data_IF_239247116655
#
_entry.id   IF_239247116655
#
_cell.length_a   1.000
_cell.length_b   1.000
_cell.length_c   1.000
_cell.angle_alpha   90.00
_cell.angle_beta   90.00
_cell.angle_gamma   90.00
#
_symmetry.space_group_name_H-M   'P 1'
#
loop_
_entity.id
_entity.type
_entity.pdbx_description
1 polymer ?
#
# COMPACT_ATOMS: atom_id res chain seq x y z
N UNK A 1 4.44 -10.41 13.61
CA UNK A 1 4.00 -10.83 12.51
C UNK A 1 4.60 -12.04 11.54
N UNK A 2 6.03 -12.36 12.08
CA UNK A 2 6.33 -13.73 11.32
C UNK A 2 5.84 -15.12 11.79
N UNK A 3 4.99 -15.14 13.16
CA UNK A 3 4.69 -16.37 13.91
C UNK A 3 2.56 -16.63 13.31
N UNK A 4 2.29 -15.18 13.26
CA UNK A 4 1.09 -15.54 12.64
C UNK A 4 0.90 -16.24 11.48
N UNK A 5 1.74 -15.63 10.60
CA UNK A 5 1.89 -16.05 9.03
C UNK A 5 2.49 -17.75 8.60
N UNK A 6 2.85 -18.07 9.71
CA UNK A 6 3.62 -19.61 9.69
C UNK A 6 2.62 -20.35 10.37
N UNK A 7 1.78 -19.84 11.39
CA UNK A 7 0.58 -20.48 11.88
C UNK A 7 -0.45 -20.90 11.06
N UNK A 8 -0.85 -19.60 10.36
CA UNK A 8 -2.12 -19.86 8.91
C UNK A 8 -1.40 -20.67 7.73
N UNK A 9 0.23 -20.84 7.70
CA UNK A 9 0.51 -21.44 6.64
C UNK A 9 0.00 -22.92 7.26
N UNK A 10 0.68 -23.16 8.40
CA UNK A 10 0.25 -24.77 9.02
C UNK A 10 -0.86 -25.01 8.87
N UNK A 11 -1.83 -23.87 9.77
CA UNK A 11 -3.74 -25.08 10.01
C UNK A 11 -4.15 -25.12 8.34
N UNK A 12 -3.68 -23.89 7.24
CA UNK A 12 -4.06 -24.35 5.77
C UNK A 12 -3.19 -25.78 5.41
N UNK A 13 -2.24 -26.15 5.85
CA UNK A 13 -1.47 -27.16 5.30
C UNK A 13 -2.30 -28.64 6.08
N UNK A 14 -2.64 -28.09 7.26
CA UNK A 14 -3.58 -29.20 8.42
C UNK A 14 -5.40 -29.82 8.09
N UNK A 15 -5.38 -29.02 6.69
CA UNK A 15 -6.87 -29.00 6.08
C UNK A 15 -8.02 -27.98 6.93
N UNK A 16 -7.42 -27.23 7.56
CA UNK A 16 -8.05 -26.17 8.62
C UNK A 16 -8.67 -25.11 7.65
N UNK A 17 -9.98 -24.38 7.93
CA UNK A 17 -10.35 -23.47 7.19
C UNK A 17 -9.30 -22.14 8.17
N UNK A 18 -8.59 -21.55 7.07
CA UNK A 18 -7.62 -20.64 6.88
C UNK A 18 -8.89 -18.84 7.58
N UNK A 19 -9.87 -18.95 6.91
CA UNK A 19 -10.87 -17.82 7.00
C UNK A 19 -11.52 -18.11 8.27
N UNK A 20 -11.93 -19.12 8.87
CA UNK A 20 -12.25 -19.29 10.43
C UNK A 20 -10.79 -19.08 11.56
N UNK A 21 -9.47 -19.62 10.86
CA UNK A 21 -8.71 -20.12 11.91
C UNK A 21 -8.49 -18.31 12.03
N UNK A 22 -8.38 -17.82 11.09
CA UNK A 22 -7.88 -16.07 11.28
C UNK A 22 -8.98 -15.31 12.08
N UNK A 23 -10.20 -16.05 12.22
CA UNK A 23 -11.62 -15.59 13.18
C UNK A 23 -10.68 -15.94 14.39
N UNK A 24 -10.66 -17.09 14.46
CA UNK A 24 -10.51 -17.72 16.06
C UNK A 24 -9.02 -16.97 16.86
N UNK A 25 -7.84 -16.58 15.60
CA UNK A 25 -6.74 -15.21 16.17
C UNK A 25 -7.27 -14.11 16.80
N UNK A 26 -8.68 -13.35 16.19
CA UNK A 26 -9.06 -12.35 16.49
C UNK A 26 -9.86 -12.20 17.91
N UNK A 27 -10.34 -13.24 17.65
CA UNK A 27 -11.00 -13.79 19.32
C UNK A 27 -9.86 -13.76 20.02
N UNK A 28 -8.97 -14.81 20.29
CA UNK A 28 -8.08 -14.68 20.81
C UNK A 28 -7.22 -13.53 21.56
N UNK A 29 -7.31 -12.82 20.49
CA UNK A 29 -6.85 -11.11 20.64
C UNK A 29 -7.50 -10.26 21.31
N UNK A 30 -8.66 -10.08 21.03
CA UNK A 30 -9.63 -9.42 21.90
C UNK A 30 -10.08 -10.32 22.89
N UNK A 31 -10.23 -11.26 23.38
CA UNK A 31 -9.76 -12.17 24.80
C UNK A 31 -8.95 -11.33 25.93
N UNK A 32 -7.66 -11.62 25.13
CA UNK A 32 -6.22 -11.22 25.93
C UNK A 32 -6.36 -9.77 26.55
N UNK A 33 -6.81 -8.81 25.00
CA UNK A 33 -6.97 -7.53 25.51
C UNK A 33 -8.09 -6.99 26.53
N UNK A 34 -9.03 -7.73 26.73
CA UNK A 34 -10.42 -7.42 27.36
C UNK A 34 -10.64 -7.75 28.69
N UNK A 35 -9.95 -9.38 28.99
CA UNK A 35 -9.78 -10.20 30.52
C UNK A 35 -9.28 -9.14 30.75
N UNK A 36 -10.57 -9.56 31.70
CA UNK A 36 -10.55 -9.08 33.43
C UNK A 36 -11.72 -7.26 33.77
N UNK A 37 -11.80 -6.44 31.60
CA UNK A 37 -12.39 -5.99 31.74
C UNK A 37 -13.90 -5.95 32.54
N UNK A 38 -14.70 -4.79 32.54
CA UNK A 38 -16.01 -4.69 32.79
C UNK A 38 -16.72 -4.24 31.52
N UNK A 39 -17.81 -3.85 30.72
CA UNK A 39 -18.37 -4.15 29.71
C UNK A 39 -18.79 -2.57 29.53
N UNK A 40 -18.57 -1.59 30.50
CA UNK A 40 -17.89 -0.26 29.94
C UNK A 40 -16.35 0.25 29.84
N UNK A 41 -15.57 -0.57 30.25
CA UNK A 41 -13.89 -0.89 29.91
C UNK A 41 -13.98 -1.44 28.57
N UNK A 42 -14.79 -2.17 28.26
CA UNK A 42 -14.63 -3.02 26.95
C UNK A 42 -15.32 -2.00 26.01
N UNK A 43 -16.22 -1.42 25.81
CA UNK A 43 -16.91 -0.44 25.22
C UNK A 43 -15.50 0.55 24.79
N UNK A 44 -15.56 1.23 25.84
CA UNK A 44 -14.21 2.56 25.70
C UNK A 44 -12.82 1.93 24.85
N UNK A 45 -12.46 0.28 25.25
CA UNK A 45 -11.37 0.04 24.46
C UNK A 45 -11.77 0.05 22.88
N UNK A 46 -12.67 -1.05 22.45
CA UNK A 46 -13.23 -0.96 21.06
C UNK A 46 -13.70 0.47 20.73
N UNK A 47 -13.94 1.18 21.05
CA UNK A 47 -14.19 2.79 20.41
C UNK A 47 -13.16 3.49 19.93
N UNK A 48 -12.16 3.32 20.81
CA UNK A 48 -10.74 3.60 20.81
C UNK A 48 -9.96 3.16 19.87
N UNK A 49 -10.07 1.71 19.54
CA UNK A 49 -9.42 0.85 18.83
C UNK A 49 -10.07 1.39 17.30
N UNK A 50 -11.38 1.68 17.42
CA UNK A 50 -11.96 2.00 16.09
C UNK A 50 -11.94 3.26 15.52
N UNK A 51 -11.42 4.68 16.59
CA UNK A 51 -11.11 6.04 16.58
C UNK A 51 -9.61 5.61 15.76
N UNK A 52 -8.44 4.78 16.50
CA UNK A 52 -6.97 4.68 15.84
C UNK A 52 -6.91 3.77 14.42
N UNK A 53 -8.04 2.68 14.79
CA UNK A 53 -7.95 2.37 13.16
C UNK A 53 -8.60 3.31 11.76
N UNK A 54 -9.18 4.16 12.09
CA UNK A 54 -9.81 5.12 10.82
C UNK A 54 -9.18 6.25 10.81
N UNK A 55 -8.01 6.85 11.97
CA UNK A 55 -6.95 7.43 12.10
C UNK A 55 -6.14 7.00 11.29
N UNK A 56 -5.66 5.96 11.32
CA UNK A 56 -4.40 5.31 10.05
C UNK A 56 -4.75 4.90 9.18
N UNK A 57 -6.08 4.46 8.21
CA UNK A 57 -6.85 4.36 7.56
C UNK A 57 -6.76 5.74 7.00
N UNK A 58 -7.11 6.87 7.54
CA UNK A 58 -6.63 7.88 6.65
C UNK A 58 -5.37 8.46 6.57
N UNK A 59 -4.49 8.45 7.44
CA UNK A 59 -2.75 8.49 7.02
C UNK A 59 -2.37 7.50 5.61
N UNK A 60 -2.57 6.18 6.30
CA UNK A 60 -2.99 4.98 4.64
C UNK A 60 -2.79 5.85 3.54
N UNK A 61 -4.29 6.48 3.20
CA UNK A 61 -4.84 7.20 2.48
C UNK A 61 -4.16 8.54 1.92
N UNK A 62 -3.45 9.32 2.49
CA UNK A 62 -3.08 10.19 2.31
C UNK A 62 -1.27 10.03 1.88
N UNK A 63 -0.70 8.93 2.35
CA UNK A 63 0.39 8.60 1.82
C UNK A 63 0.39 7.86 0.43
N UNK A 64 -1.01 7.10 -0.04
CA UNK A 64 -1.10 6.56 -1.43
C UNK A 64 -1.61 7.76 -1.78
N UNK A 65 -2.24 8.50 -1.70
CA UNK A 65 -2.12 9.43 -2.82
C UNK A 65 -0.78 10.74 -2.64
N UNK A 66 0.11 10.62 -2.00
CA UNK A 66 1.44 11.39 -2.29
C UNK A 66 2.22 10.49 -3.33
N UNK A 67 2.03 9.23 -3.06
CA UNK A 67 2.50 8.55 -4.06
C UNK A 67 2.26 8.69 -5.48
N UNK A 68 1.03 8.56 -5.73
CA UNK A 68 0.62 8.44 -7.40
C UNK A 68 1.09 9.70 -7.92
N UNK A 69 0.72 11.13 -6.91
CA UNK A 69 1.08 12.43 -6.84
C UNK A 69 2.65 12.45 -7.70
N UNK A 70 3.29 11.64 -6.58
CA UNK A 70 4.76 11.84 -6.71
C UNK A 70 4.84 10.99 -8.12
N UNK A 71 4.84 9.62 -8.21
CA UNK A 71 4.62 9.20 -9.57
C UNK A 71 4.05 9.77 -10.88
N UNK A 72 3.17 10.13 -10.78
CA UNK A 72 2.33 11.08 -11.76
C UNK A 72 3.44 12.65 -12.30
N UNK A 73 3.80 12.95 -11.28
CA UNK A 73 4.56 14.45 -11.15
C UNK A 73 6.15 13.74 -12.10
N UNK A 74 6.60 12.73 -11.79
CA UNK A 74 7.51 11.79 -12.29
C UNK A 74 7.50 11.34 -13.57
N UNK A 75 6.46 10.55 -13.95
CA UNK A 75 6.11 10.21 -15.23
C UNK A 75 6.00 11.53 -16.54
N UNK A 76 5.42 12.53 -15.47
CA UNK A 76 5.28 14.14 -16.89
C UNK A 76 6.48 14.51 -16.77
N UNK A 77 7.08 14.16 -15.70
CA UNK A 77 8.43 15.35 -16.07
C UNK A 77 9.26 14.15 -17.25
N UNK A 78 9.54 12.81 -17.07
CA UNK A 78 10.09 11.77 -18.03
C UNK A 78 9.85 12.01 -19.48
N UNK A 79 8.32 12.28 -19.75
CA UNK A 79 7.56 12.52 -21.07
C UNK A 79 8.14 13.54 -21.48
N UNK A 80 8.33 14.81 -20.60
CA UNK A 80 8.46 16.30 -20.85
C UNK A 80 9.99 16.02 -21.90
N UNK A 81 10.98 15.43 -20.80
CA UNK A 81 12.59 15.14 -21.11
C UNK A 81 12.34 14.57 -22.19
N UNK A 82 11.74 12.98 -22.46
CA UNK A 82 11.73 12.47 -23.62
C UNK A 82 11.54 12.95 -25.22
N UNK A 83 10.26 13.65 -24.63
CA UNK A 83 10.30 14.74 -25.74
C UNK A 83 11.39 15.71 -26.26
N UNK A 84 11.78 16.36 -25.19
CA UNK A 84 12.93 17.51 -25.91
C UNK A 84 14.02 16.71 -26.53
N UNK A 85 14.45 15.42 -25.94
CA UNK A 85 15.58 14.82 -26.58
C UNK A 85 15.15 14.13 -27.67
N UNK A 86 14.34 13.81 -28.06
CA UNK A 86 13.35 12.99 -29.30
C UNK A 86 13.61 14.59 -30.28
N UNK A 87 13.06 15.55 -29.94
CA UNK A 87 13.26 16.88 -30.65
C UNK A 87 14.41 17.00 -31.12
N UNK A 88 15.45 17.17 -30.26
CA UNK A 88 16.37 17.64 -30.76
C UNK A 88 17.43 16.48 -31.64
N UNK A 89 17.15 15.43 -31.48
CA UNK A 89 17.73 13.96 -32.73
C UNK A 89 17.11 14.08 -33.60
N UNK A 90 15.68 14.29 -33.95
CA UNK A 90 15.21 14.60 -34.92
C UNK A 90 15.43 15.90 -35.67
N UNK A 91 15.74 16.84 -35.59
CA UNK A 91 16.38 17.93 -35.45
C UNK A 91 17.77 18.04 -36.14
N UNK A 92 18.79 17.21 -34.91
CA UNK A 92 19.92 17.11 -35.71
C UNK A 92 20.15 16.16 -37.03
N UNK A 93 19.49 15.11 -37.22
CA UNK A 93 19.02 14.48 -37.95
C UNK A 93 18.82 15.05 -39.46
N UNK A 94 17.95 15.78 -39.14
CA UNK A 94 17.03 17.18 -40.50
C UNK A 94 18.50 17.81 -41.10
N UNK A 95 18.88 18.65 -40.10
CA UNK A 95 19.87 19.04 -40.45
C UNK A 95 21.52 18.51 -41.08
N UNK A 96 21.38 17.35 -40.73
CA UNK A 96 22.51 16.60 -41.36
C UNK A 96 22.18 16.23 -43.19
N UNK A 97 20.59 15.68 -42.99
CA UNK A 97 20.50 15.34 -44.33
C UNK A 97 20.35 16.38 -45.59
N UNK A 98 19.79 18.16 -45.03
CA UNK A 98 19.33 18.54 -45.63
C UNK A 98 20.94 19.30 -46.08
N UNK A 99 21.98 19.02 -45.14
CA UNK A 99 23.79 19.82 -45.58
C UNK A 99 24.60 18.66 -46.30
N UNK A 100 24.18 17.66 -46.22
CA UNK A 100 24.89 16.34 -47.02
C UNK A 100 24.29 15.96 -48.27
N UNK A 101 22.77 15.94 -48.17
CA UNK A 101 22.39 15.68 -49.71
C UNK A 101 22.42 16.88 -50.67
N UNK A 102 22.30 18.23 -50.27
CA UNK A 102 22.50 19.29 -51.36
C UNK A 102 24.09 18.93 -51.31
#
# INVERSE_FOLDING_TARGET
MKKNHEELVEAIKRGENAHQFSLDQQDVLVEQHTAGMNLEEETRFFELYAQESDALNAEVEANTQKILEDTERRNQSADNVGKVIGGVVVFLITIFVLFNVI
#
